data_IF_600912249155
#
_entry.id   IF_600912249155
#
_cell.length_a   1.000
_cell.length_b   1.000
_cell.length_c   1.000
_cell.angle_alpha   90.00
_cell.angle_beta   90.00
_cell.angle_gamma   90.00
#
_symmetry.space_group_name_H-M   'P 1'
#
loop_
_entity.id
_entity.type
_entity.pdbx_description
1 polymer ?
#
# COMPACT_ATOMS: atom_id res chain seq x y z
N UNK A 1 3.76 12.67 -21.81
CA UNK A 1 3.57 13.46 -20.34
C UNK A 1 5.35 13.29 -20.14
N UNK A 2 5.60 14.72 -20.12
CA UNK A 2 7.06 14.82 -19.94
C UNK A 2 8.05 13.86 -18.62
N UNK A 3 8.92 13.08 -18.96
CA UNK A 3 9.67 12.34 -17.90
C UNK A 3 9.30 12.79 -16.51
N UNK A 4 9.70 14.08 -16.18
CA UNK A 4 9.98 14.59 -15.31
C UNK A 4 8.59 14.74 -14.16
N UNK A 5 7.57 14.95 -15.36
CA UNK A 5 6.03 15.00 -14.32
C UNK A 5 5.66 13.27 -14.23
N UNK A 6 6.23 12.52 -15.44
CA UNK A 6 6.13 11.38 -14.40
C UNK A 6 6.65 10.59 -13.38
N UNK A 7 7.82 11.04 -13.26
CA UNK A 7 8.59 10.78 -12.27
C UNK A 7 8.20 11.73 -10.43
N UNK A 8 7.64 12.89 -11.09
CA UNK A 8 7.44 13.49 -9.77
C UNK A 8 5.78 12.75 -9.36
N UNK A 9 4.78 12.38 -10.27
CA UNK A 9 3.84 12.11 -10.04
C UNK A 9 3.98 10.24 -9.24
N UNK A 10 4.43 9.89 -9.99
CA UNK A 10 4.61 8.28 -9.40
C UNK A 10 5.38 8.52 -7.71
N UNK A 11 6.89 9.41 -7.72
CA UNK A 11 7.09 9.98 -6.35
C UNK A 11 5.61 10.01 -5.42
N UNK A 12 4.78 11.30 -5.50
CA UNK A 12 3.86 11.64 -5.16
C UNK A 12 2.83 10.40 -4.54
N UNK A 13 2.89 9.42 -5.26
CA UNK A 13 1.73 8.47 -5.46
C UNK A 13 2.71 7.51 -4.02
N UNK A 14 3.71 6.88 -4.42
CA UNK A 14 4.61 6.28 -3.10
C UNK A 14 4.37 6.96 -2.27
N UNK A 15 4.57 8.25 -1.89
CA UNK A 15 4.56 9.50 -0.38
C UNK A 15 3.16 9.12 0.13
N UNK A 16 2.28 9.32 -0.49
CA UNK A 16 0.52 9.32 0.03
C UNK A 16 0.23 8.11 0.01
N UNK A 17 0.57 6.74 -0.50
CA UNK A 17 0.06 5.43 -0.14
C UNK A 17 1.01 4.99 0.62
N UNK A 18 1.74 5.66 0.96
CA UNK A 18 2.98 5.22 2.54
C UNK A 18 2.28 6.14 3.80
N UNK A 19 1.58 7.32 3.53
CA UNK A 19 1.51 7.98 4.38
C UNK A 19 -0.27 7.60 5.45
N UNK A 20 -0.09 6.70 6.20
CA UNK A 20 -1.21 6.11 6.85
C UNK A 20 -1.23 6.37 8.35
N UNK A 21 -1.30 7.24 8.46
CA UNK A 21 -1.79 8.70 9.59
C UNK A 21 -2.06 7.66 10.56
N UNK A 22 -3.01 7.07 10.61
CA UNK A 22 -3.88 6.47 11.31
C UNK A 22 -3.26 4.90 12.46
N UNK A 23 -1.82 4.88 11.23
CA UNK A 23 -1.03 3.65 11.82
C UNK A 23 -0.44 3.74 13.72
N UNK A 24 0.16 4.74 13.82
CA UNK A 24 0.65 4.72 14.98
C UNK A 24 -0.75 4.63 16.27
N UNK A 25 -1.64 5.32 16.04
CA UNK A 25 -2.92 4.99 16.85
C UNK A 25 -4.17 4.25 17.24
N UNK A 26 -3.81 2.94 15.71
CA UNK A 26 -4.68 2.14 15.24
C UNK A 26 -4.72 1.23 16.45
N UNK A 27 -4.05 1.06 16.82
CA UNK A 27 -4.11 -0.20 18.11
C UNK A 27 -4.54 0.57 19.13
N UNK A 28 -4.57 1.63 19.90
CA UNK A 28 -5.21 2.43 21.18
C UNK A 28 -6.76 2.25 20.53
N UNK A 29 -6.66 2.39 19.35
CA UNK A 29 -8.44 2.57 18.85
C UNK A 29 -9.19 1.35 18.90
N UNK A 30 -8.10 -0.13 18.70
CA UNK A 30 -8.88 -1.27 19.00
C UNK A 30 -9.10 -1.31 20.35
N UNK A 31 -8.28 -0.93 20.83
CA UNK A 31 -8.08 -0.99 22.35
C UNK A 31 -9.84 -0.61 23.26
N UNK A 32 -9.89 0.48 22.59
CA UNK A 32 -11.22 1.68 22.81
C UNK A 32 -12.42 0.80 22.56
N UNK A 33 -12.30 -0.20 21.42
CA UNK A 33 -13.62 -0.79 20.74
C UNK A 33 -13.57 -1.78 21.21
N UNK A 34 -12.47 -2.23 22.29
CA UNK A 34 -13.04 -3.28 23.66
C UNK A 34 -12.55 -4.85 23.01
N UNK A 35 -11.53 -4.41 21.70
CA UNK A 35 -10.91 -6.09 21.39
C UNK A 35 -9.21 -5.75 22.31
N UNK A 36 -9.21 -7.21 22.63
CA UNK A 36 -8.03 -8.09 23.70
C UNK A 36 -7.00 -7.91 22.75
N UNK A 37 -5.30 -7.87 23.42
CA UNK A 37 -4.56 -8.05 22.85
C UNK A 37 -4.15 -9.51 21.93
N UNK A 38 -4.57 -10.37 22.53
CA UNK A 38 -4.74 -11.65 21.58
C UNK A 38 -5.58 -11.33 20.14
N UNK A 39 -7.06 -10.81 20.26
CA UNK A 39 -7.64 -10.58 19.33
C UNK A 39 -7.01 -9.17 18.11
N UNK A 40 -6.17 -8.40 18.53
CA UNK A 40 -5.28 -7.85 17.59
C UNK A 40 -4.19 -8.10 17.04
N UNK A 41 -3.65 -9.48 18.09
CA UNK A 41 -2.18 -9.68 16.95
C UNK A 41 -2.93 -11.16 16.41
N UNK A 42 -4.11 -11.64 16.39
CA UNK A 42 -4.38 -12.80 15.60
C UNK A 42 -4.83 -12.05 14.56
N UNK A 43 -5.41 -10.74 13.97
CA UNK A 43 -5.91 -9.87 13.06
C UNK A 43 -4.52 -9.34 12.54
N UNK A 44 -3.43 -9.33 13.04
CA UNK A 44 -2.38 -8.84 12.48
C UNK A 44 -1.44 -9.98 11.71
N UNK A 45 -1.38 -11.04 12.78
CA UNK A 45 -1.01 -12.64 12.03
C UNK A 45 -1.96 -12.79 10.73
N UNK A 46 -3.12 -12.93 10.54
CA UNK A 46 -3.77 -13.40 9.46
C UNK A 46 -3.79 -12.29 8.20
N UNK A 47 -3.30 -10.72 8.73
CA UNK A 47 -2.76 -10.02 7.99
C UNK A 47 -1.83 -10.31 6.66
N UNK A 48 -0.92 -10.41 7.75
CA UNK A 48 0.69 -10.90 7.29
C UNK A 48 0.27 -12.29 6.14
N UNK A 49 -0.59 -13.13 6.59
CA UNK A 49 -0.38 -14.45 6.00
C UNK A 49 -1.18 -14.07 4.43
N UNK A 50 -2.40 -13.48 4.84
CA UNK A 50 -3.00 -12.88 3.59
C UNK A 50 -2.53 -12.03 2.69
N UNK A 51 -1.47 -11.31 2.96
CA UNK A 51 -0.65 -10.09 2.12
C UNK A 51 0.49 -11.46 1.89
N UNK A 52 1.60 -11.80 2.32
CA UNK A 52 1.85 -12.91 1.92
C UNK A 52 1.44 -14.15 0.77
N UNK A 53 0.17 -14.80 0.74
CA UNK A 53 -0.95 -15.55 0.00
C UNK A 53 -0.98 -14.80 -1.42
N UNK A 54 -1.54 -13.16 -1.23
CA UNK A 54 -2.03 -12.48 -2.26
C UNK A 54 -0.63 -11.92 -3.03
N UNK A 55 0.21 -11.89 -2.63
CA UNK A 55 1.47 -11.83 -3.55
C UNK A 55 1.88 -12.29 -4.41
N UNK A 56 1.49 -13.52 -5.36
CA UNK A 56 1.77 -14.87 -6.08
C UNK A 56 0.74 -13.98 -6.85
N UNK A 57 -0.26 -14.33 -6.55
CA UNK A 57 -1.59 -14.31 -7.71
C UNK A 57 -1.86 -12.46 -8.19
N UNK A 58 -1.35 -11.69 -7.35
CA UNK A 58 -1.74 -10.39 -7.46
C UNK A 58 -0.20 -9.72 -8.62
N UNK A 59 0.90 -10.51 -8.23
CA UNK A 59 2.37 -10.72 -9.50
C UNK A 59 1.56 -11.13 -10.64
N UNK A 60 1.26 -12.08 -10.82
CA UNK A 60 0.42 -12.65 -11.76
C UNK A 60 -0.44 -12.01 -12.51
N UNK A 61 -1.37 -11.53 -11.68
CA UNK A 61 -2.17 -10.44 -12.62
C UNK A 61 -2.06 -9.38 -13.23
N UNK A 62 -1.04 -8.75 -12.36
CA UNK A 62 -0.46 -7.36 -12.60
C UNK A 62 -0.08 -7.30 -14.15
N UNK A 63 0.69 -8.94 -14.57
CA UNK A 63 1.16 -9.52 -16.08
C UNK A 63 0.19 -9.42 -16.68
N UNK A 64 -1.24 -9.34 -16.52
CA UNK A 64 -2.48 -9.91 -16.95
C UNK A 64 -2.89 -8.73 -17.45
N UNK A 65 -3.27 -7.80 -16.64
CA UNK A 65 -4.27 -6.64 -16.84
C UNK A 65 -3.53 -5.45 -17.43
N UNK A 66 -2.23 -5.15 -16.54
CA UNK A 66 -1.21 -4.29 -16.26
C UNK A 66 -1.09 -3.72 -14.93
N UNK A 67 0.40 -3.28 -14.70
CA UNK A 67 1.12 -2.56 -13.64
C UNK A 67 0.03 -1.30 -13.14
N UNK A 68 -0.39 -0.73 -14.22
CA UNK A 68 -0.86 0.51 -14.20
C UNK A 68 -2.49 0.45 -13.09
N UNK A 69 -3.01 -0.36 -13.86
CA UNK A 69 -4.11 -1.18 -13.26
C UNK A 69 -4.27 -1.65 -11.68
N UNK A 70 -3.17 -2.41 -11.47
CA UNK A 70 -3.01 -2.91 -9.83
C UNK A 70 -2.59 -1.74 -9.06
N UNK A 71 -1.98 -0.59 -9.38
CA UNK A 71 -1.90 0.62 -8.80
C UNK A 71 -3.30 1.11 -8.43
N UNK A 72 -3.78 1.11 -9.28
CA UNK A 72 -5.19 1.65 -9.03
C UNK A 72 -6.21 0.93 -8.11
N UNK A 73 -6.35 -0.70 -8.43
CA UNK A 73 -6.96 -1.54 -7.42
C UNK A 73 -6.40 -1.21 -6.24
N UNK A 74 -4.89 -1.59 -6.28
CA UNK A 74 -4.62 -1.55 -4.89
C UNK A 74 -4.94 0.29 -3.80
N UNK A 75 -4.93 0.40 -4.91
CA UNK A 75 -5.45 2.51 -4.28
C UNK A 75 -6.79 2.25 -3.81
N UNK A 76 -8.06 1.63 -5.09
CA UNK A 76 -8.78 1.46 -3.95
C UNK A 76 -9.30 0.93 -3.27
N UNK A 77 -8.91 -0.53 -2.93
CA UNK A 77 -8.90 -1.15 -2.06
C UNK A 77 -8.31 -0.37 -0.40
N UNK A 78 -7.42 0.49 -0.81
CA UNK A 78 -7.12 1.09 0.38
C UNK A 78 -8.13 2.28 1.04
N UNK A 79 -8.74 3.03 0.22
CA UNK A 79 -9.96 3.61 0.02
C UNK A 79 -10.98 3.01 0.90
N UNK A 80 -11.24 2.00 0.29
CA UNK A 80 -12.37 1.33 0.52
C UNK A 80 -12.34 0.59 2.27
N UNK A 81 -11.19 0.02 2.22
CA UNK A 81 -10.91 -0.28 3.92
C UNK A 81 -10.62 1.01 4.78
N UNK A 82 -10.17 2.04 4.29
CA UNK A 82 -10.31 3.33 5.51
C UNK A 82 -11.53 3.78 5.30
N UNK A 83 -12.33 3.82 4.75
CA UNK A 83 -14.06 4.11 4.06
C UNK A 83 -14.67 2.65 5.51
N UNK A 84 -14.39 1.41 5.77
CA UNK A 84 -15.49 0.49 6.03
C UNK A 84 -14.84 0.91 7.37
N UNK A 85 -13.91 0.73 8.22
CA UNK A 85 -13.71 0.76 9.48
C UNK A 85 -14.24 1.63 10.61
N UNK A 86 -14.63 2.95 9.97
CA UNK A 86 -15.57 4.01 10.91
C UNK A 86 -16.98 3.41 11.12
N UNK A 87 -17.62 2.59 10.19
CA UNK A 87 -19.25 2.24 10.43
C UNK A 87 -18.66 1.10 10.81
N UNK A 88 -18.01 0.00 10.92
CA UNK A 88 -18.01 -1.51 11.52
C UNK A 88 -16.82 -1.95 12.28
N UNK A 89 -17.03 -0.52 13.66
CA UNK A 89 -16.25 -1.26 14.95
C UNK A 89 -16.23 -2.06 15.62
N UNK A 90 -15.44 -3.27 14.67
CA UNK A 90 -15.86 -4.36 15.81
C UNK A 90 -14.83 -5.69 15.36
N UNK A 91 -14.61 -6.62 15.92
CA UNK A 91 -13.35 -7.77 15.74
C UNK A 91 -13.45 -7.95 14.20
N UNK A 92 -14.51 -8.76 13.27
CA UNK A 92 -15.04 -8.85 12.02
C UNK A 92 -14.81 -7.64 10.75
N UNK A 93 -15.35 -6.37 11.58
CA UNK A 93 -15.11 -4.84 10.77
C UNK A 93 -13.37 -5.17 10.50
N UNK A 94 -12.65 -5.07 11.79
CA UNK A 94 -10.89 -5.09 12.16
C UNK A 94 -10.42 -5.86 10.72
N UNK A 95 -10.95 -7.53 10.99
CA UNK A 95 -10.39 -8.13 10.30
C UNK A 95 -10.62 -8.17 9.01
N UNK A 96 -12.00 -7.50 8.51
CA UNK A 96 -12.37 -6.95 6.73
C UNK A 96 -11.05 -5.69 6.37
N UNK A 97 -10.92 -4.93 7.31
CA UNK A 97 -10.43 -3.74 6.82
C UNK A 97 -8.54 -4.29 6.85
N UNK A 98 -8.29 -5.34 7.53
CA UNK A 98 -6.84 -5.90 7.48
C UNK A 98 -6.27 -6.79 6.46
N UNK A 99 -7.92 -7.50 5.67
CA UNK A 99 -8.10 -8.09 4.59
C UNK A 99 -7.41 -7.04 3.46
N UNK A 100 -8.57 -6.06 3.30
CA UNK A 100 -8.68 -5.12 2.14
C UNK A 100 -6.97 -4.26 2.28
N UNK A 101 -6.02 -4.32 3.42
CA UNK A 101 -5.11 -3.20 3.63
C UNK A 101 -3.98 -4.66 3.03
N UNK A 102 -4.00 -5.57 3.07
CA UNK A 102 -3.24 -6.51 2.90
C UNK A 102 -3.57 -6.87 1.27
N UNK A 103 -4.64 -6.86 0.36
CA UNK A 103 -5.24 -7.09 -0.79
C UNK A 103 -4.82 -5.33 -1.95
N UNK A 104 -4.19 -4.29 -0.87
CA UNK A 104 -4.43 -3.45 -1.28
C UNK A 104 -2.48 -3.16 -1.63
N UNK A 105 -2.31 -3.54 -0.43
CA UNK A 105 -0.65 -3.88 -0.35
C UNK A 105 -0.26 -4.68 -1.42
N UNK A 106 -0.04 -5.59 -1.66
CA UNK A 106 -0.12 -7.05 -2.80
C UNK A 106 -0.14 -6.21 -3.82
N UNK A 107 -1.43 -5.63 -4.39
CA UNK A 107 -0.77 -5.11 -5.40
C UNK A 107 -0.07 -3.96 -5.63
N UNK A 108 0.19 -3.84 -5.03
CA UNK A 108 1.05 -2.16 -5.29
C UNK A 108 2.68 -2.90 -5.08
N UNK A 109 2.58 -3.50 -4.06
CA UNK A 109 3.93 -4.10 -4.13
C UNK A 109 4.33 -5.37 -5.17
N UNK A 110 3.60 -5.86 -5.90
CA UNK A 110 4.41 -6.39 -7.14
C UNK A 110 4.08 -5.91 -8.75
N UNK A 111 2.93 -4.58 -8.60
CA UNK A 111 3.12 -3.70 -9.67
C UNK A 111 3.80 -2.56 -9.49
N UNK A 112 4.59 -1.95 -8.62
CA UNK A 112 4.96 -0.63 -8.19
C UNK A 112 6.67 -0.92 -9.19
N UNK A 113 7.41 -1.03 -8.82
CA UNK A 113 8.79 -1.23 -9.33
C UNK A 113 8.57 -1.67 -11.12
N UNK A 114 7.76 -2.38 -11.48
CA UNK A 114 7.29 -2.84 -12.90
C UNK A 114 7.06 -2.04 -13.64
N UNK A 115 5.66 -1.44 -13.15
CA UNK A 115 5.31 0.22 -13.87
C UNK A 115 6.07 0.71 -14.10
N UNK A 116 7.18 1.35 -13.24
CA UNK A 116 8.20 2.28 -13.13
C UNK A 116 9.09 1.95 -14.31
N UNK A 117 9.44 0.17 -14.54
CA UNK A 117 10.50 0.16 -15.18
C UNK A 117 9.89 0.35 -16.28
N UNK A 118 8.95 -0.85 -16.97
CA UNK A 118 8.07 -0.69 -18.17
C UNK A 118 8.08 0.63 -19.00
N UNK A 119 7.25 1.96 -18.09
CA UNK A 119 7.16 3.05 -18.67
C UNK A 119 8.35 4.01 -18.58
N UNK A 120 9.74 3.32 -18.32
CA UNK A 120 11.30 3.88 -18.63
C UNK A 120 11.94 3.08 -19.62
N UNK A 121 11.47 2.09 -19.73
CA UNK A 121 11.83 1.42 -20.96
C UNK A 121 11.10 1.68 -22.18
N UNK A 122 9.91 1.93 -22.28
CA UNK A 122 9.06 2.24 -23.76
C UNK A 122 9.39 3.91 -24.00
N UNK A 123 10.07 4.36 -22.94
CA UNK A 123 10.93 5.23 -23.18
C UNK A 123 12.39 5.69 -23.43
N UNK A 124 12.85 4.56 -23.30
CA UNK A 124 14.31 4.37 -23.58
C UNK A 124 15.01 5.14 -22.48
N UNK A 125 14.88 5.31 -21.46
CA UNK A 125 15.03 6.04 -20.52
C UNK A 125 15.45 5.21 -18.75
N UNK A 126 15.81 4.25 -19.23
CA UNK A 126 16.29 2.87 -18.28
C UNK A 126 17.59 3.09 -17.63
N UNK A 127 18.50 4.27 -18.07
CA UNK A 127 19.46 4.82 -17.51
C UNK A 127 19.07 5.41 -15.66
N UNK A 128 17.96 6.00 -16.16
CA UNK A 128 17.45 6.40 -15.05
C UNK A 128 16.68 6.04 -13.75
N UNK A 129 16.53 4.47 -13.84
CA UNK A 129 15.53 3.15 -13.24
C UNK A 129 16.49 3.17 -11.96
N UNK A 130 17.15 3.13 -11.48
CA UNK A 130 17.99 2.96 -10.37
C UNK A 130 17.69 4.19 -9.63
N UNK A 131 17.83 5.36 -9.86
CA UNK A 131 17.74 6.82 -9.64
C UNK A 131 16.27 6.53 -9.12
N UNK A 132 15.56 6.70 -10.30
CA UNK A 132 14.10 6.64 -10.22
C UNK A 132 13.15 5.89 -8.77
N UNK A 133 13.74 4.34 -8.97
CA UNK A 133 13.26 3.86 -8.05
C UNK A 133 13.97 4.41 -6.19
N UNK A 134 15.11 4.59 -5.89
CA UNK A 134 15.50 4.92 -5.09
C UNK A 134 14.82 6.16 -4.69
N UNK A 135 14.58 7.19 -4.96
CA UNK A 135 13.83 8.18 -5.16
C UNK A 135 12.01 8.33 -5.07
N UNK A 136 12.00 6.98 -5.21
CA UNK A 136 10.22 6.23 -4.96
C UNK A 136 10.68 5.62 -3.44
N UNK A 137 11.26 4.90 -3.40
CA UNK A 137 11.47 4.37 -1.79
C UNK A 137 11.92 5.05 -0.96
N UNK A 138 12.39 6.32 -1.28
CA UNK A 138 12.81 7.47 -0.24
C UNK A 138 11.60 8.06 0.20
N UNK A 139 10.56 8.50 -1.11
CA UNK A 139 9.58 9.00 -0.73
C UNK A 139 8.48 7.91 0.07
N UNK A 140 8.65 6.99 -0.36
CA UNK A 140 7.56 6.32 0.84
C UNK A 140 8.37 5.93 1.98
N UNK A 141 9.84 6.06 2.52
CA UNK A 141 9.99 5.98 3.50
C UNK A 141 9.47 7.02 4.53
N UNK A 142 9.79 8.17 3.75
CA UNK A 142 9.38 10.07 4.00
C UNK A 142 7.82 9.67 4.64
N UNK A 143 6.87 9.14 3.92
CA UNK A 143 5.38 9.04 4.20
C UNK A 143 5.51 8.56 5.41
N UNK A 144 6.12 7.25 5.92
CA UNK A 144 5.94 6.32 6.95
C UNK A 144 6.80 7.17 8.19
N UNK A 145 7.88 7.33 7.94
CA UNK A 145 8.21 8.58 9.39
C UNK A 145 7.66 9.04 9.72
N UNK A 146 6.22 10.26 8.49
CA UNK A 146 6.30 11.69 9.19
C UNK A 146 4.83 11.12 9.67
N UNK A 147 4.35 10.07 9.59
CA UNK A 147 3.28 9.12 10.27
C UNK A 147 3.48 9.02 11.85
N UNK A 148 4.64 8.74 12.37
CA UNK A 148 5.62 8.35 13.07
C UNK A 148 5.81 9.40 14.24
N UNK A 149 6.09 10.79 13.37
CA UNK A 149 6.27 11.74 14.05
C UNK A 149 5.50 12.92 14.34
N UNK A 150 4.53 12.52 13.81
CA UNK A 150 3.22 13.23 13.58
C UNK A 150 2.35 12.93 15.32
N UNK A 151 2.23 11.74 15.61
CA UNK A 151 1.48 11.23 17.24
C UNK A 151 2.97 11.15 18.40
#
# INVERSE_FOLDING_TARGET
MKLKKFLLTFNAFQFFFSLLLWVPIFYEYQKRVGLNDTEIFRIQSIYYLVFCLLEIPTGYLADWIGHRVCLILGSVSLIVANIWIPFNPSYSGFLIHFILIALSRSFVSGASSAYLYETLHQRNELDEYKEAEGKARAYSLLGKVICWALV
#
